data_IF_652917218971
#
_entry.id   IF_652917218971
#
_cell.length_a   1.000
_cell.length_b   1.000
_cell.length_c   1.000
_cell.angle_alpha   90.00
_cell.angle_beta   90.00
_cell.angle_gamma   90.00
#
_symmetry.space_group_name_H-M   'P 1'
#
loop_
_entity.id
_entity.type
_entity.pdbx_description
1 polymer ?
#
# COMPACT_ATOMS: atom_id res chain seq x y z
N UNK A 1 23.89 -8.81 0.55
CA UNK A 1 23.42 -7.74 -0.60
C UNK A 1 23.05 -6.88 -0.83
N UNK A 2 23.69 -5.92 -0.46
CA UNK A 2 22.99 -4.50 -0.24
C UNK A 2 22.57 -4.23 -1.91
N UNK A 3 21.18 -4.31 -1.98
CA UNK A 3 20.41 -3.45 -3.33
C UNK A 3 20.54 -1.62 -3.03
N UNK A 4 21.39 -0.74 -4.01
CA UNK A 4 21.43 0.31 -3.81
C UNK A 4 20.28 1.07 -4.57
N UNK A 5 19.35 1.09 -3.21
CA UNK A 5 18.22 1.55 -3.83
C UNK A 5 18.49 3.11 -3.39
N UNK A 6 18.49 3.78 -4.75
CA UNK A 6 17.97 5.30 -4.36
C UNK A 6 17.33 5.96 -3.19
N UNK A 7 16.98 5.96 -2.12
CA UNK A 7 16.25 6.65 -0.81
C UNK A 7 15.83 8.02 -1.02
N UNK A 8 14.52 8.29 -1.64
CA UNK A 8 14.03 9.61 -1.24
C UNK A 8 13.22 9.69 0.03
N UNK A 9 13.60 10.41 0.94
CA UNK A 9 13.02 10.55 2.35
C UNK A 9 12.36 11.86 2.50
N UNK A 10 11.06 11.75 2.60
CA UNK A 10 10.57 13.03 3.59
C UNK A 10 10.28 13.02 4.41
N UNK A 11 10.23 14.01 5.22
CA UNK A 11 9.56 14.17 6.80
C UNK A 11 8.11 15.51 6.61
N UNK A 12 8.02 16.03 5.43
CA UNK A 12 6.97 16.67 5.04
C UNK A 12 6.65 16.63 3.68
N UNK A 13 5.31 16.07 3.12
CA UNK A 13 4.79 16.01 1.69
C UNK A 13 5.41 14.87 1.09
N UNK A 14 4.68 14.28 0.65
CA UNK A 14 3.88 13.33 -0.81
C UNK A 14 5.43 13.36 -1.56
N UNK A 15 5.63 12.11 -1.75
CA UNK A 15 6.24 12.29 -3.32
C UNK A 15 5.24 12.28 -4.25
N UNK A 16 4.66 13.21 -5.01
CA UNK A 16 3.96 13.00 -5.89
C UNK A 16 4.56 12.45 -7.54
N UNK A 17 4.41 11.39 -7.95
CA UNK A 17 4.61 11.26 -8.97
C UNK A 17 3.37 11.68 -9.83
N UNK A 18 3.36 12.95 -10.45
CA UNK A 18 2.79 13.71 -11.09
C UNK A 18 3.36 13.87 -12.61
N UNK A 19 2.30 12.69 -13.45
CA UNK A 19 2.78 12.71 -14.57
C UNK A 19 1.39 12.91 -15.61
N UNK A 20 1.14 13.91 -16.52
CA UNK A 20 0.43 14.94 -17.27
C UNK A 20 0.29 13.43 -18.46
N UNK A 21 -0.73 13.13 -18.40
CA UNK A 21 -1.55 12.73 -19.93
C UNK A 21 -1.01 11.95 -21.11
N UNK A 22 0.37 11.86 -21.13
CA UNK A 22 1.00 10.56 -22.28
C UNK A 22 1.65 10.37 -21.47
N UNK A 23 2.17 8.91 -22.23
CA UNK A 23 2.19 7.75 -21.79
C UNK A 23 3.39 7.01 -21.76
N UNK A 24 3.65 6.04 -20.31
CA UNK A 24 4.62 4.79 -20.21
C UNK A 24 5.66 5.28 -19.49
N UNK A 25 6.11 5.12 -18.49
CA UNK A 25 7.09 5.41 -17.41
C UNK A 25 7.50 4.31 -16.84
N UNK A 26 9.11 3.86 -16.42
CA UNK A 26 9.50 3.04 -15.89
C UNK A 26 9.71 3.66 -14.76
N UNK A 27 9.60 3.20 -13.34
CA UNK A 27 10.89 3.46 -12.48
C UNK A 27 11.48 2.36 -11.62
N UNK A 28 13.02 2.41 -11.85
CA UNK A 28 13.65 1.35 -11.10
C UNK A 28 14.20 1.31 -10.23
N UNK A 29 14.53 0.54 -9.16
CA UNK A 29 15.68 0.81 -7.95
C UNK A 29 15.46 1.96 -6.95
N UNK A 30 14.23 2.30 -6.65
CA UNK A 30 13.70 3.59 -6.02
C UNK A 30 13.35 3.58 -4.57
N UNK A 31 13.82 3.61 -3.59
CA UNK A 31 12.25 3.21 -2.25
C UNK A 31 12.02 4.85 -1.90
N UNK A 32 10.81 4.97 -1.89
CA UNK A 32 10.00 6.29 -1.78
C UNK A 32 9.76 5.97 0.03
N UNK A 33 9.97 6.36 0.95
CA UNK A 33 10.37 6.74 2.60
C UNK A 33 9.37 8.11 3.20
N UNK A 34 8.34 7.45 3.80
CA UNK A 34 7.88 9.16 4.33
C UNK A 34 7.95 8.63 6.51
N UNK A 35 8.67 8.83 7.35
CA UNK A 35 9.46 8.46 8.67
C UNK A 35 8.19 9.22 9.79
N UNK A 36 6.80 10.07 9.20
CA UNK A 36 5.98 11.01 10.25
C UNK A 36 5.80 9.93 11.22
N UNK A 37 5.79 8.47 11.49
CA UNK A 37 4.69 7.21 12.56
C UNK A 37 6.18 6.33 12.17
N UNK A 38 7.25 6.59 12.13
CA UNK A 38 8.52 5.74 12.37
C UNK A 38 9.42 6.38 12.98
N UNK A 39 9.66 7.14 13.06
CA UNK A 39 10.74 7.75 13.67
C UNK A 39 10.59 8.24 15.92
N UNK A 40 9.38 8.15 15.82
CA UNK A 40 8.91 8.90 17.27
C UNK A 40 7.85 8.01 17.58
N UNK A 41 7.89 7.24 18.38
CA UNK A 41 6.74 6.98 19.96
C UNK A 41 5.35 7.34 19.73
N UNK A 42 4.97 7.84 18.48
CA UNK A 42 3.84 8.50 19.06
C UNK A 42 2.60 7.56 19.38
N UNK A 43 1.67 8.07 20.35
CA UNK A 43 0.41 7.22 20.80
C UNK A 43 -0.25 7.10 20.24
N UNK A 44 -0.29 7.77 18.78
CA UNK A 44 -1.38 7.75 17.42
C UNK A 44 -0.30 7.69 16.09
N UNK A 45 -0.95 6.83 15.72
CA UNK A 45 -0.74 6.68 14.19
C UNK A 45 -1.59 7.38 13.39
N UNK A 46 -1.10 8.19 12.57
CA UNK A 46 -1.71 9.48 11.55
C UNK A 46 -1.48 9.13 9.74
N UNK A 47 -2.51 9.31 9.29
CA UNK A 47 -2.00 9.44 7.58
C UNK A 47 -0.99 9.83 7.71
N UNK A 48 0.21 9.50 6.89
CA UNK A 48 1.15 9.97 6.28
C UNK A 48 1.77 9.58 4.88
N UNK A 49 1.40 9.79 3.50
CA UNK A 49 1.93 9.53 2.38
C UNK A 49 3.28 8.98 1.89
N UNK A 50 3.55 7.64 1.47
CA UNK A 50 5.19 7.73 1.50
C UNK A 50 4.95 8.21 -0.31
N UNK A 51 4.08 7.85 -1.50
CA UNK A 51 4.03 8.05 -2.78
C UNK A 51 2.49 8.07 -3.01
N UNK A 52 2.33 9.10 -3.71
CA UNK A 52 1.30 9.10 -4.59
C UNK A 52 1.32 9.19 -6.14
N UNK A 53 0.71 7.89 -6.27
CA UNK A 53 0.78 7.68 -8.15
C UNK A 53 -0.22 7.71 -8.71
N UNK A 54 -0.21 9.14 -9.70
CA UNK A 54 -1.12 9.88 -10.67
C UNK A 54 -0.90 9.23 -11.80
N UNK A 55 -0.80 7.95 -12.82
CA UNK A 55 -0.48 8.46 -14.26
C UNK A 55 -0.89 6.66 -15.06
N UNK A 56 -1.16 7.01 -15.97
CA UNK A 56 -1.71 6.14 -16.76
C UNK A 56 -0.26 4.94 -17.02
N UNK A 57 -0.29 4.27 -17.74
CA UNK A 57 0.36 2.55 -17.70
C UNK A 57 1.47 3.06 -17.27
N UNK A 58 2.07 2.68 -16.27
CA UNK A 58 3.17 3.42 -15.29
C UNK A 58 3.27 1.72 -14.73
N UNK A 59 4.94 1.29 -15.09
CA UNK A 59 5.50 0.90 -14.08
C UNK A 59 6.41 0.77 -13.33
N UNK A 60 6.37 0.23 -11.96
CA UNK A 60 7.71 0.49 -11.01
C UNK A 60 7.87 -0.85 -10.42
N UNK A 61 9.07 -0.83 -10.67
CA UNK A 61 10.04 -2.42 -10.90
C UNK A 61 11.45 -2.04 -9.91
N UNK A 62 11.58 -3.16 -9.17
CA UNK A 62 12.17 -3.18 -7.81
C UNK A 62 12.57 -1.97 -6.87
N UNK A 63 11.40 -1.44 -6.88
CA UNK A 63 10.84 -0.15 -5.94
C UNK A 63 10.48 -0.48 -4.43
N UNK A 64 10.84 0.51 -3.38
CA UNK A 64 10.32 0.37 -2.30
C UNK A 64 9.37 1.44 -1.70
N UNK A 65 8.62 1.25 -1.11
CA UNK A 65 7.50 2.38 -0.54
C UNK A 65 7.12 1.66 0.79
N UNK A 66 7.48 2.66 2.08
CA UNK A 66 7.96 2.37 3.59
C UNK A 66 7.38 3.90 3.95
N UNK A 67 6.23 3.64 5.14
CA UNK A 67 5.37 4.28 5.30
C UNK A 67 4.56 3.29 6.65
N UNK A 68 3.50 3.95 7.37
CA UNK A 68 2.67 3.16 8.39
C UNK A 68 1.23 3.81 8.08
N UNK A 69 1.25 4.45 8.38
CA UNK A 69 -0.81 4.61 7.61
C UNK A 69 -0.44 5.61 6.38
N UNK A 70 -1.34 4.92 5.60
CA UNK A 70 -1.59 5.73 3.93
C UNK A 70 -0.36 5.55 3.27
N UNK A 71 0.90 4.43 3.16
CA UNK A 71 1.67 4.62 2.64
C UNK A 71 1.88 4.74 1.03
N UNK A 72 1.46 3.54 0.64
CA UNK A 72 1.00 4.06 -1.35
C UNK A 72 -0.28 4.54 -1.57
N UNK A 73 -0.28 6.20 -2.13
CA UNK A 73 -1.22 6.12 -2.73
C UNK A 73 -1.46 6.05 -4.10
N UNK A 74 -2.25 4.93 -4.42
CA UNK A 74 -2.47 4.72 -5.90
C UNK A 74 -3.70 4.95 -6.44
N UNK A 75 -3.62 6.45 -6.99
CA UNK A 75 -4.97 7.11 -7.14
C UNK A 75 -5.82 7.21 -8.30
N UNK A 76 -4.84 6.92 -9.35
CA UNK A 76 -5.41 7.54 -11.20
C UNK A 76 -4.56 6.52 -11.73
N UNK A 77 -4.98 5.45 -12.93
CA UNK A 77 -4.75 4.79 -13.90
C UNK A 77 -4.34 3.51 -13.77
N UNK A 78 -3.50 2.89 -14.48
CA UNK A 78 -2.83 1.38 -14.94
C UNK A 78 -1.45 1.38 -14.61
N UNK A 79 -1.09 0.64 -13.41
CA UNK A 79 0.14 0.16 -13.07
C UNK A 79 0.30 -1.43 -12.79
N UNK A 80 1.67 -0.91 -12.78
CA UNK A 80 2.38 -2.67 -12.79
C UNK A 80 3.69 -2.23 -11.56
N UNK A 81 3.30 -3.02 -10.56
CA UNK A 81 4.14 -3.46 -9.51
C UNK A 81 5.10 -4.49 -9.71
N UNK A 82 6.12 -4.56 -9.94
CA UNK A 82 6.99 -5.89 -10.34
C UNK A 82 8.35 -6.39 -9.46
N UNK A 83 8.13 -7.26 -8.19
CA UNK A 83 9.35 -7.19 -7.44
C UNK A 83 9.32 -6.14 -6.71
N UNK A 84 8.41 -5.60 -5.93
CA UNK A 84 8.45 -4.22 -4.96
C UNK A 84 8.39 -4.82 -3.87
N UNK A 85 8.61 -3.69 -2.85
CA UNK A 85 8.95 -3.77 -1.13
C UNK A 85 7.86 -3.02 -0.78
N UNK A 86 6.46 -3.29 -0.12
CA UNK A 86 5.52 -2.79 0.00
C UNK A 86 5.72 -2.92 1.66
N UNK A 87 5.67 -1.52 2.95
CA UNK A 87 6.25 -1.62 3.93
C UNK A 87 4.73 -0.50 4.20
N UNK A 88 3.89 -1.13 5.43
CA UNK A 88 2.58 -0.81 5.99
C UNK A 88 2.19 -1.36 7.37
N UNK A 89 1.24 -0.46 7.40
CA UNK A 89 0.04 -1.02 8.75
C UNK A 89 -1.74 -0.71 7.93
N UNK A 90 -1.56 0.87 8.03
CA UNK A 90 -3.37 1.23 7.99
C UNK A 90 -3.19 1.40 6.98
N UNK A 91 -4.41 1.02 5.85
CA UNK A 91 -4.94 1.16 4.37
C UNK A 91 -3.53 1.45 3.79
N UNK A 92 -2.41 1.12 4.06
CA UNK A 92 -0.97 1.47 3.52
C UNK A 92 -1.25 1.28 1.90
N UNK A 93 -1.85 0.20 1.02
CA UNK A 93 -2.17 0.20 -0.43
C UNK A 93 -3.64 0.67 -0.43
N UNK A 94 -3.87 1.96 -1.24
CA UNK A 94 -5.23 2.52 -0.90
C UNK A 94 -5.34 3.62 -2.01
N UNK A 95 -6.19 3.57 -2.50
CA UNK A 95 -6.92 4.40 -3.47
C UNK A 95 -7.81 3.70 -4.72
N UNK A 96 -7.96 4.07 -5.70
CA UNK A 96 -8.55 3.87 -7.01
C UNK A 96 -8.00 3.41 -8.45
N UNK A 97 -6.59 3.01 -8.07
CA UNK A 97 -5.62 2.34 -9.54
C UNK A 97 -6.10 1.05 -9.64
N UNK A 98 -5.99 0.94 -11.34
CA UNK A 98 -6.24 -0.05 -11.62
C UNK A 98 -4.58 -0.73 -12.16
N UNK A 99 -4.48 -1.98 -10.94
CA UNK A 99 -3.05 -2.22 -10.38
C UNK A 99 -2.83 -3.69 -10.35
N UNK A 100 -1.64 -4.19 -10.95
CA UNK A 100 -1.02 -5.61 -10.54
C UNK A 100 -0.27 -5.30 -9.80
N UNK A 101 0.31 -5.92 -8.52
CA UNK A 101 0.95 -5.68 -7.86
C UNK A 101 1.54 -7.95 -8.31
N UNK A 102 3.33 -7.84 -8.98
CA UNK A 102 3.58 -9.07 -9.00
C UNK A 102 4.63 -9.36 -8.93
N UNK A 103 4.94 -10.60 -7.88
CA UNK A 103 6.55 -10.81 -7.10
C UNK A 103 6.46 -9.87 -6.01
N UNK A 104 5.98 -9.28 -5.41
CA UNK A 104 6.25 -8.31 -4.47
C UNK A 104 5.85 -8.36 -3.16
N UNK A 105 6.97 -8.15 -2.23
CA UNK A 105 6.71 -8.49 -0.78
C UNK A 105 5.92 -7.43 -0.25
N UNK A 106 4.70 -7.70 0.34
CA UNK A 106 3.82 -7.01 1.32
C UNK A 106 4.07 -6.97 3.01
N UNK A 107 4.55 -6.03 3.64
CA UNK A 107 4.68 -6.17 4.97
C UNK A 107 4.11 -5.65 5.99
N UNK A 108 3.15 -5.82 6.47
CA UNK A 108 2.36 -5.40 7.66
C UNK A 108 3.31 -5.29 8.86
N UNK A 109 3.44 -4.17 9.35
CA UNK A 109 3.94 -3.90 10.59
C UNK A 109 3.56 -2.25 10.85
N UNK A 110 3.30 -2.05 12.04
CA UNK A 110 2.47 -1.05 12.45
C UNK A 110 4.40 0.44 13.23
N UNK A 111 5.21 0.10 12.54
CA UNK A 111 7.01 0.71 12.94
C UNK A 111 7.26 0.58 14.16
N UNK A 112 7.49 2.11 15.19
CA UNK A 112 8.22 1.48 15.98
C UNK A 112 6.44 1.92 17.12
N UNK A 113 5.54 1.63 16.90
CA UNK A 113 4.48 1.95 17.61
C UNK A 113 3.95 1.04 18.42
N UNK A 114 3.16 0.94 19.10
CA UNK A 114 2.75 0.04 20.16
C UNK A 114 1.49 -1.41 18.98
N UNK A 115 2.09 -2.20 19.21
CA UNK A 115 1.32 -3.34 18.82
C UNK A 115 -0.40 -2.92 18.60
N UNK A 116 -0.43 -3.20 17.20
CA UNK A 116 -2.33 -2.83 17.16
C UNK A 116 -2.52 -3.99 16.08
N UNK A 117 -3.86 -4.43 16.09
CA UNK A 117 -4.29 -4.74 14.90
C UNK A 117 -4.62 -3.67 13.73
N UNK A 118 -4.31 -3.62 12.49
CA UNK A 118 -4.96 -2.77 11.02
C UNK A 118 -5.18 -3.91 9.87
N UNK A 119 -4.99 -2.90 8.88
CA UNK A 119 -6.34 -3.50 7.21
C UNK A 119 -4.59 -3.31 6.25
N UNK A 120 -4.16 -3.80 5.29
CA UNK A 120 -3.69 -4.02 4.33
C UNK A 120 -3.98 -3.01 3.46
N UNK A 121 -5.26 -2.93 2.85
CA UNK A 121 -5.64 -2.30 1.10
C UNK A 121 -7.10 -1.47 1.70
N UNK A 122 -7.22 -0.29 1.11
CA UNK A 122 -8.62 0.29 1.21
C UNK A 122 -8.78 0.77 -0.40
N UNK A 123 -9.56 -0.27 -1.32
CA UNK A 123 -9.93 0.48 -2.36
C UNK A 123 -10.90 1.18 -2.55
N UNK A 124 -10.96 2.41 -3.07
CA UNK A 124 -11.79 3.62 -3.10
C UNK A 124 -12.87 3.14 -4.27
N UNK A 125 -12.25 2.16 -4.90
CA UNK A 125 -13.59 1.77 -6.20
C UNK A 125 -15.13 1.90 -5.62
N UNK A 126 -16.26 2.93 -6.15
CA UNK A 126 -17.44 2.87 -6.18
C UNK A 126 -18.34 2.74 -7.17
N UNK A 127 -18.35 2.08 -7.71
CA UNK A 127 -19.86 1.72 -8.79
C UNK A 127 -18.95 0.32 -9.70
N UNK A 128 -19.98 0.00 -9.87
CA UNK A 128 -19.63 -1.74 -10.90
C UNK A 128 -18.78 -1.24 -12.26
N UNK A 129 -18.97 -0.16 -12.79
CA UNK A 129 -18.83 0.25 -14.00
C UNK A 129 -17.26 1.03 -13.93
N UNK A 130 -16.83 1.27 -12.39
CA UNK A 130 -15.42 1.81 -12.17
C UNK A 130 -14.81 0.31 -12.24
N UNK A 131 -13.37 0.66 -13.34
CA UNK A 131 -12.77 -0.61 -13.48
C UNK A 131 -11.39 -1.10 -12.57
N UNK A 132 -11.18 0.22 -11.59
CA UNK A 132 -10.60 -0.22 -10.24
C UNK A 132 -10.33 -1.32 -10.15
N UNK A 133 -9.58 -1.63 -9.49
CA UNK A 133 -9.01 -2.87 -8.88
C UNK A 133 -7.25 -3.16 -8.62
N UNK A 134 -7.39 -3.62 -7.20
CA UNK A 134 -5.99 -4.17 -6.97
C UNK A 134 -5.58 -5.50 -7.26
N UNK A 135 -4.78 -5.87 -7.93
CA UNK A 135 -4.72 -7.70 -8.30
C UNK A 135 -3.33 -7.83 -7.50
N UNK A 136 -3.04 -9.07 -6.23
CA UNK A 136 -1.81 -8.95 -6.07
C UNK A 136 -2.04 -10.64 -6.70
N UNK A 137 -0.56 -11.00 -7.56
CA UNK A 137 -0.18 -12.44 -7.86
C UNK A 137 1.27 -12.75 -7.50
N UNK A 138 1.02 -14.13 -6.87
CA UNK A 138 2.54 -14.31 -6.71
C UNK A 138 3.41 -13.77 -5.61
N UNK A 139 2.97 -12.81 -4.99
CA UNK A 139 3.07 -12.18 -3.76
C UNK A 139 3.67 -12.36 -2.62
N UNK A 140 4.15 -12.25 -2.28
CA UNK A 140 4.53 -12.64 -0.02
C UNK A 140 4.01 -11.88 0.69
N UNK A 141 2.88 -11.91 1.55
CA UNK A 141 2.34 -11.40 2.48
C UNK A 141 2.20 -11.46 3.35
N UNK A 142 3.44 -10.75 4.32
CA UNK A 142 3.71 -11.45 5.31
C UNK A 142 3.64 -9.87 6.54
N UNK A 143 4.05 -10.22 8.00
CA UNK A 143 4.34 -8.86 8.87
C UNK A 143 4.74 -9.37 10.14
N UNK A 144 4.98 -8.44 11.03
CA UNK A 144 5.52 -8.60 12.19
C UNK A 144 4.68 -9.52 13.30
N UNK A 145 5.42 -10.55 14.33
CA UNK A 145 4.71 -10.97 15.21
C UNK A 145 4.08 -10.41 16.17
N UNK A 146 2.68 -10.83 16.54
CA UNK A 146 2.16 -10.13 17.50
C UNK A 146 1.02 -9.16 17.33
N UNK A 147 0.65 -8.91 16.09
CA UNK A 147 -0.28 -8.50 15.40
C UNK A 147 -1.03 -8.80 14.41
N UNK A 148 -2.23 -8.37 14.41
CA UNK A 148 -3.09 -9.34 13.10
C UNK A 148 -3.59 -7.96 11.56
N UNK A 149 -3.73 -8.98 10.72
CA UNK A 149 -4.46 -8.04 10.09
C UNK A 149 -5.60 -8.21 8.89
N UNK A 150 -6.77 -7.45 8.19
CA UNK A 150 -6.91 -7.96 7.09
C UNK A 150 -6.28 -7.72 6.29
N UNK A 151 -6.97 -8.60 4.83
CA UNK A 151 -6.52 -8.16 3.18
C UNK A 151 -6.92 -6.59 3.14
N UNK A 152 -8.28 -6.25 3.56
CA UNK A 152 -8.43 -5.10 3.19
C UNK A 152 -9.89 -4.74 3.61
N UNK A 153 -10.42 -3.66 3.39
CA UNK A 153 -11.32 -3.03 3.55
C UNK A 153 -12.32 -2.01 2.21
N UNK A 154 -13.18 -1.49 2.36
CA UNK A 154 -13.91 -0.41 1.48
C UNK A 154 -13.53 0.90 2.11
N UNK A 155 -12.74 2.33 1.59
CA UNK A 155 -12.37 2.84 2.19
C UNK A 155 -13.78 4.12 2.28
N UNK A 156 -14.35 4.27 1.72
CA UNK A 156 -15.81 4.60 1.50
C UNK A 156 -17.13 3.52 1.15
N UNK A 157 -18.19 3.93 1.23
CA UNK A 157 -19.73 3.18 0.73
C UNK A 157 -19.61 2.95 -0.53
N UNK A 158 -18.90 2.13 -1.21
CA UNK A 158 -17.61 1.95 -2.17
C UNK A 158 -17.93 0.36 -2.66
N UNK A 159 -17.75 -0.12 -3.77
CA UNK A 159 -17.83 -1.36 -4.45
C UNK A 159 -16.47 -1.71 -4.19
N UNK A 160 -15.60 -1.97 -3.17
CA UNK A 160 -13.62 -1.91 -3.12
C UNK A 160 -13.84 -3.38 -4.18
N UNK A 161 -12.67 -3.61 -4.99
CA UNK A 161 -12.18 -4.89 -5.78
C UNK A 161 -10.58 -5.30 -5.55
N UNK A 162 -10.21 -6.01 -4.81
CA UNK A 162 -9.17 -6.60 -4.37
C UNK A 162 -9.34 -7.93 -5.14
N UNK A 163 -8.02 -8.29 -5.16
CA UNK A 163 -8.03 -10.08 -5.59
C UNK A 163 -6.60 -10.34 -5.61
N UNK A 164 -6.37 -11.91 -4.93
CA UNK A 164 -5.10 -12.24 -4.72
C UNK A 164 -5.28 -13.52 -4.97
N UNK A 165 -3.79 -14.10 -5.99
CA UNK A 165 -4.17 -14.99 -6.04
C UNK A 165 -2.00 -15.41 -6.43
N UNK A 166 -1.95 -16.89 -6.40
CA UNK A 166 -0.76 -17.98 -6.34
C UNK A 166 0.08 -16.95 -5.00
N UNK A 167 -0.38 -16.31 -4.12
CA UNK A 167 0.50 -15.52 -2.85
C UNK A 167 0.57 -16.38 -1.39
N UNK A 168 1.88 -16.45 -0.95
CA UNK A 168 1.53 -16.51 0.28
C UNK A 168 1.04 -15.54 1.58
N UNK A 169 -0.15 -15.88 2.22
CA UNK A 169 -0.27 -15.28 3.19
C UNK A 169 0.30 -15.70 4.55
N UNK A 170 0.42 -15.12 5.70
CA UNK A 170 1.11 -15.30 6.82
C UNK A 170 0.24 -15.40 7.61
N UNK A 171 0.45 -16.52 8.65
CA UNK A 171 -0.60 -16.18 9.86
C UNK A 171 -1.04 -15.10 10.69
N UNK A 172 -0.56 -13.95 9.97
CA UNK A 172 -1.06 -12.84 10.92
C UNK A 172 -2.15 -12.46 10.06
N UNK A 173 -2.29 -12.85 8.92
CA UNK A 173 -4.02 -12.58 8.09
C UNK A 173 -5.05 -13.01 9.37
N UNK A 174 -6.13 -12.35 9.67
CA UNK A 174 -7.44 -13.00 10.06
C UNK A 174 -7.99 -13.65 9.69
N UNK A 175 -8.33 -15.05 9.77
CA UNK A 175 -9.28 -15.92 9.18
C UNK A 175 -10.07 -15.57 8.41
N UNK A 176 -11.04 -14.16 8.84
CA UNK A 176 -11.86 -13.72 7.98
C UNK A 176 -11.66 -13.15 7.24
N UNK A 177 -10.11 -12.87 6.77
CA UNK A 177 -9.42 -12.41 5.67
C UNK A 177 -10.08 -10.68 5.82
N UNK A 178 -11.14 -10.46 5.54
CA UNK A 178 -11.62 -8.83 5.36
C UNK A 178 -12.40 -8.18 6.14
N UNK A 179 -12.83 -7.08 6.20
CA UNK A 179 -13.38 -6.59 7.42
C UNK A 179 -14.75 -5.34 6.72
N UNK A 180 -15.90 -5.20 7.50
CA UNK A 180 -16.50 -4.69 6.91
C UNK A 180 -16.40 -3.22 6.54
N UNK A 181 -17.20 -2.41 5.87
CA UNK A 181 -17.10 -1.12 5.58
C UNK A 181 -16.64 -0.02 6.74
N UNK A 182 -17.37 0.15 7.91
CA UNK A 182 -17.28 0.95 8.80
C UNK A 182 -16.03 0.70 10.26
N UNK A 183 -15.16 -0.40 10.16
CA UNK A 183 -14.26 -0.65 11.42
C UNK A 183 -13.09 0.19 10.80
N UNK A 184 -13.21 1.36 11.67
CA UNK A 184 -12.02 2.65 11.62
C UNK A 184 -10.91 2.47 12.20
N UNK A 185 -9.88 1.90 11.56
CA UNK A 185 -8.64 1.59 11.91
C UNK A 185 -7.25 2.38 11.80
N UNK A 186 -8.02 3.87 11.62
CA UNK A 186 -6.26 4.93 11.87
C UNK A 186 -7.36 6.00 12.53
N UNK A 187 -6.74 6.91 11.91
CA UNK A 187 -7.05 8.42 12.54
C UNK A 187 -7.39 8.93 11.12
N UNK A 188 -8.81 9.62 10.65
CA UNK A 188 -8.31 10.34 9.08
C UNK A 188 -9.10 11.54 9.07
#
# INVERSE_FOLDING_TARGET
NQNNYLCLMSNLSLYIIYMKYESKFCYTNICYQNNHNIVDEKKNVTPAVATRVHADKCALIDCGFVGVQDTLFDSFGRHYYYNCYIYGHTDFIFGKGQSIFQDCKIFFSNGLAEPRDGVITANERSSIEDPSAFVFKNCTIDGSQGIKANLGRALELGNPRVIISDSYLADMIRPEGWNEVQEFVGYE
#
